data_IF_233371466904
#
_entry.id   IF_233371466904
#
_cell.length_a   1.000
_cell.length_b   1.000
_cell.length_c   1.000
_cell.angle_alpha   90.00
_cell.angle_beta   90.00
_cell.angle_gamma   90.00
#
_symmetry.space_group_name_H-M   'P 1'
#
loop_
_entity.id
_entity.type
_entity.pdbx_description
1 polymer ?
#
# COMPACT_ATOMS: atom_id res chain seq x y z
N UNK A 1 45.03 7.50 9.85
CA UNK A 1 43.84 7.20 10.07
C UNK A 1 43.56 7.97 8.57
N UNK A 2 42.65 6.91 7.35
CA UNK A 2 42.31 8.09 6.45
C UNK A 2 40.73 7.00 5.42
N UNK A 3 39.91 7.10 5.21
CA UNK A 3 39.18 7.55 4.18
C UNK A 3 37.83 8.16 4.33
N UNK A 4 38.06 9.19 3.95
CA UNK A 4 36.57 9.72 3.90
C UNK A 4 36.07 9.97 2.32
N UNK A 5 35.23 8.51 1.66
CA UNK A 5 34.73 8.34 0.73
C UNK A 5 33.68 9.29 -0.05
N UNK A 6 33.75 9.94 -0.94
CA UNK A 6 32.65 10.81 -1.27
C UNK A 6 32.56 10.16 -2.20
N UNK A 7 30.73 9.88 -2.81
CA UNK A 7 30.38 8.66 -4.20
C UNK A 7 30.12 10.31 -4.96
N UNK A 8 29.79 9.54 -6.16
CA UNK A 8 29.31 10.41 -7.33
C UNK A 8 28.27 8.72 -8.05
N UNK A 9 27.12 9.24 -7.82
CA UNK A 9 25.85 8.55 -8.65
C UNK A 9 26.07 8.58 -10.37
N UNK A 10 26.06 7.15 -10.71
CA UNK A 10 25.91 7.89 -12.43
C UNK A 10 24.78 8.03 -13.03
N UNK A 11 24.14 8.33 -14.10
CA UNK A 11 23.26 8.74 -14.91
C UNK A 11 22.47 7.45 -15.19
N UNK A 12 21.22 7.22 -15.19
CA UNK A 12 19.98 6.37 -14.93
C UNK A 12 20.22 5.29 -16.11
N UNK A 13 20.97 5.58 -16.98
CA UNK A 13 21.65 4.17 -18.60
C UNK A 13 22.14 3.77 -18.18
N UNK A 14 23.22 3.88 -17.07
CA UNK A 14 24.37 2.55 -16.81
C UNK A 14 24.75 2.73 -15.23
N UNK A 15 23.87 1.70 -14.50
CA UNK A 15 23.83 1.97 -12.72
C UNK A 15 25.31 1.83 -12.29
N UNK A 16 26.34 2.66 -12.72
CA UNK A 16 27.29 2.50 -11.56
C UNK A 16 27.47 3.55 -10.58
N UNK A 17 28.56 3.08 -9.88
CA UNK A 17 28.90 4.01 -8.12
C UNK A 17 30.22 4.20 -8.70
N UNK A 18 30.53 5.75 -8.54
CA UNK A 18 31.69 6.32 -8.36
C UNK A 18 32.15 6.88 -7.00
N UNK A 19 33.23 5.79 -6.37
CA UNK A 19 33.66 5.93 -5.07
C UNK A 19 35.30 6.38 -4.91
N UNK A 20 35.17 7.95 -4.15
CA UNK A 20 36.74 8.20 -4.29
C UNK A 20 36.98 8.66 -2.74
N UNK A 21 38.22 8.47 -2.49
CA UNK A 21 38.63 8.60 -0.81
C UNK A 21 40.12 9.14 -0.93
N UNK A 22 40.27 9.85 0.10
CA UNK A 22 41.46 9.82 0.19
C UNK A 22 42.36 9.06 0.66
N UNK A 23 43.38 8.18 0.50
CA UNK A 23 44.56 7.85 1.01
C UNK A 23 45.71 8.69 1.59
N UNK A 24 45.97 8.52 2.86
CA UNK A 24 46.92 9.05 3.84
C UNK A 24 47.95 7.80 4.83
N UNK A 25 48.07 6.96 4.25
CA UNK A 25 48.61 6.03 5.19
C UNK A 25 49.90 5.05 4.13
N UNK A 26 50.77 5.31 4.94
CA UNK A 26 52.54 5.71 4.25
C UNK A 26 52.57 3.99 3.78
N UNK A 27 52.32 3.29 4.74
CA UNK A 27 52.60 1.36 4.58
C UNK A 27 51.19 0.17 4.60
N UNK A 28 50.40 1.19 3.57
CA UNK A 28 49.32 -0.05 3.13
C UNK A 28 49.59 -0.29 2.03
N UNK A 29 49.52 -1.67 1.97
CA UNK A 29 49.43 -2.97 1.03
C UNK A 29 48.38 -2.58 -0.20
N UNK A 30 47.28 -2.65 0.28
CA UNK A 30 46.09 -1.78 -0.70
C UNK A 30 44.45 -1.54 -0.04
N UNK A 31 43.80 -1.95 -0.40
CA UNK A 31 42.47 -1.78 -0.12
C UNK A 31 41.57 -2.68 -0.58
N UNK A 32 40.06 -2.70 0.57
CA UNK A 32 39.03 -3.64 -0.06
C UNK A 32 38.00 -2.83 0.16
N UNK A 33 37.12 -2.54 -0.67
CA UNK A 33 35.68 -2.50 -0.72
C UNK A 33 34.85 -3.56 -0.17
N UNK A 34 34.05 -3.25 0.58
CA UNK A 34 32.74 -4.18 0.89
C UNK A 34 31.68 -3.35 0.61
N UNK A 35 30.55 -3.89 -0.03
CA UNK A 35 29.19 -3.70 -0.10
C UNK A 35 28.24 -4.07 0.59
N UNK A 36 27.39 -4.07 1.02
CA UNK A 36 25.94 -4.37 1.41
C UNK A 36 24.99 -3.67 1.05
N UNK A 37 23.62 -4.42 1.38
CA UNK A 37 22.33 -4.13 1.29
C UNK A 37 21.77 -3.67 2.53
N UNK A 38 22.12 -3.54 3.84
CA UNK A 38 22.35 -3.05 4.80
C UNK A 38 23.15 -2.22 5.38
N UNK A 39 23.06 -1.45 6.83
CA UNK A 39 23.85 -0.57 7.32
C UNK A 39 25.05 -1.15 7.80
N UNK A 40 24.12 -2.60 8.59
CA UNK A 40 25.84 -3.13 9.61
C UNK A 40 26.19 -4.31 8.63
N UNK A 41 26.26 -4.07 7.46
CA UNK A 41 26.78 -5.38 6.53
C UNK A 41 26.39 -6.53 7.08
N UNK A 42 25.52 -6.87 7.17
CA UNK A 42 25.27 -8.48 7.55
C UNK A 42 24.33 -9.16 6.51
N UNK A 43 23.97 -8.44 5.03
CA UNK A 43 23.13 -9.24 4.17
C UNK A 43 23.65 -8.27 2.85
N UNK A 44 23.78 -9.42 1.70
CA UNK A 44 24.32 -8.82 0.80
C UNK A 44 25.51 -8.43 0.15
N UNK A 45 26.40 -8.79 0.86
CA UNK A 45 27.83 -8.51 1.45
C UNK A 45 28.64 -8.84 -0.07
N UNK A 46 29.70 -8.05 -0.25
CA UNK A 46 29.98 -8.25 -1.58
C UNK A 46 31.95 -7.35 -1.26
N UNK A 47 32.23 -7.95 -1.84
CA UNK A 47 34.15 -7.37 -1.51
C UNK A 47 34.82 -7.17 -2.81
N UNK A 48 35.34 -5.94 -2.77
CA UNK A 48 36.33 -6.06 -4.26
C UNK A 48 38.03 -5.54 -3.82
N UNK A 49 38.78 -5.87 -3.82
CA UNK A 49 40.11 -5.54 -3.96
C UNK A 49 40.35 -4.34 -4.86
N UNK A 50 41.23 -4.18 -4.24
CA UNK A 50 41.89 -2.73 -5.13
C UNK A 50 43.23 -2.28 -5.25
N UNK A 51 44.19 -2.55 -5.81
CA UNK A 51 45.53 -2.68 -5.79
C UNK A 51 45.72 -1.27 -5.42
N UNK A 52 46.49 -0.55 -4.23
CA UNK A 52 47.24 0.50 -4.09
C UNK A 52 48.13 1.55 -5.66
N UNK A 53 47.74 2.01 -6.36
CA UNK A 53 47.98 2.21 -7.53
C UNK A 53 49.57 3.54 -7.47
N UNK A 54 49.25 3.82 -5.84
CA UNK A 54 49.92 5.41 -5.59
C UNK A 54 51.16 5.30 -4.26
N UNK A 55 52.60 5.56 -4.73
CA UNK A 55 53.39 5.41 -3.22
C UNK A 55 53.53 6.96 -3.01
N UNK A 56 52.78 8.13 -3.46
CA UNK A 56 53.10 9.35 -3.08
C UNK A 56 51.83 9.20 -2.22
N UNK A 57 51.37 10.15 -0.89
CA UNK A 57 50.73 10.46 0.05
C UNK A 57 50.75 11.50 0.52
N UNK A 58 49.75 12.30 0.65
CA UNK A 58 48.27 12.23 0.79
C UNK A 58 47.66 11.74 -0.81
N UNK A 59 47.36 10.91 -1.50
CA UNK A 59 46.84 10.35 -2.57
C UNK A 59 45.23 10.30 -2.68
N UNK A 60 44.53 10.53 -3.49
CA UNK A 60 43.19 10.39 -4.25
C UNK A 60 42.96 8.85 -5.09
N UNK A 61 42.43 8.03 -4.25
CA UNK A 61 42.43 6.59 -4.83
C UNK A 61 40.77 6.66 -5.20
N UNK A 62 40.49 5.79 -6.73
CA UNK A 62 39.09 5.69 -6.85
C UNK A 62 38.58 4.39 -7.47
N UNK A 63 37.47 3.86 -7.47
CA UNK A 63 36.76 2.50 -7.48
C UNK A 63 35.28 2.80 -8.50
N UNK A 64 34.93 1.94 -9.52
CA UNK A 64 34.03 2.19 -9.87
C UNK A 64 32.99 0.94 -9.49
N UNK A 65 32.51 0.86 -8.91
CA UNK A 65 31.32 -0.24 -8.99
C UNK A 65 30.39 -0.57 -9.99
N UNK A 66 30.35 -1.47 -11.11
CA UNK A 66 29.36 -1.81 -11.70
C UNK A 66 28.09 -2.53 -11.84
N UNK A 67 28.14 -3.27 -10.81
CA UNK A 67 27.63 -4.84 -10.78
C UNK A 67 27.19 -3.82 -9.59
N UNK A 68 25.81 -2.78 -9.53
CA UNK A 68 25.13 -2.51 -8.91
C UNK A 68 23.48 -2.64 -9.76
N UNK A 69 22.27 -2.73 -8.90
CA UNK A 69 20.87 -2.86 -9.53
C UNK A 69 20.64 -1.61 -9.65
N UNK A 70 20.10 -0.90 -10.69
CA UNK A 70 19.00 0.11 -10.86
C UNK A 70 17.96 0.28 -9.64
N UNK A 71 17.70 1.58 -8.94
CA UNK A 71 16.85 1.54 -8.30
C UNK A 71 16.70 0.84 -6.63
N UNK A 72 18.57 0.83 -6.39
CA UNK A 72 18.63 -0.19 -5.35
C UNK A 72 19.39 1.05 -4.09
N UNK A 73 19.93 0.67 -2.96
CA UNK A 73 20.56 1.44 -1.68
C UNK A 73 21.74 0.26 -1.51
N UNK A 74 22.72 0.76 -1.02
CA UNK A 74 23.62 0.35 -0.70
C UNK A 74 24.70 0.78 0.46
N UNK A 75 25.32 0.05 1.08
CA UNK A 75 26.37 0.86 1.65
C UNK A 75 27.49 0.66 1.67
N UNK A 76 28.22 1.28 1.55
CA UNK A 76 30.07 0.99 1.04
C UNK A 76 30.75 1.49 2.44
N UNK A 77 31.96 0.77 2.51
CA UNK A 77 33.22 0.87 3.45
C UNK A 77 34.55 0.14 3.29
N UNK A 78 35.57 1.30 3.17
CA UNK A 78 36.77 1.24 2.12
C UNK A 78 37.91 0.45 3.32
N UNK A 79 38.35 -0.83 3.63
CA UNK A 79 39.35 -1.43 4.36
C UNK A 79 40.90 -1.12 3.72
N UNK A 80 41.71 -0.34 4.64
CA UNK A 80 42.70 -0.16 4.35
C UNK A 80 43.74 -1.21 5.15
N UNK A 81 44.71 -2.46 4.22
CA UNK A 81 44.77 -3.77 4.81
C UNK A 81 46.58 -3.19 4.82
N UNK A 82 47.06 -2.68 6.01
CA UNK A 82 48.29 -2.81 6.44
C UNK A 82 49.06 -3.69 6.31
N UNK A 83 50.42 -3.86 6.30
CA UNK A 83 51.46 -5.19 5.94
C UNK A 83 51.27 -5.69 7.54
N UNK A 84 52.17 -6.77 7.07
CA UNK A 84 52.14 -7.83 8.29
C UNK A 84 52.81 -7.10 9.86
N UNK A 85 51.98 -7.44 10.96
CA UNK A 85 52.99 -6.82 11.90
C UNK A 85 53.06 -8.09 12.85
N UNK A 86 54.41 -7.88 13.85
CA UNK A 86 54.64 -8.88 14.67
C UNK A 86 56.16 -9.78 14.62
N UNK A 87 56.44 -10.47 15.21
CA UNK A 87 57.61 -11.23 14.63
C UNK A 87 57.08 -12.41 13.87
N UNK A 88 57.39 -11.91 12.52
CA UNK A 88 57.33 -12.59 11.44
C UNK A 88 58.60 -13.40 10.48
N UNK A 89 59.76 -13.54 11.45
CA UNK A 89 60.78 -13.96 11.11
C UNK A 89 60.94 -15.65 12.00
N UNK A 90 60.13 -15.84 12.76
CA UNK A 90 59.99 -17.04 13.36
C UNK A 90 58.40 -17.73 13.06
N UNK A 91 58.81 -19.26 12.29
CA UNK A 91 57.92 -19.94 11.71
C UNK A 91 56.63 -20.12 13.20
N UNK A 92 55.31 -20.12 13.25
CA UNK A 92 54.11 -20.45 13.94
C UNK A 92 54.55 -19.15 15.06
N UNK A 93 54.99 -18.17 15.30
CA UNK A 93 54.56 -17.24 16.09
C UNK A 93 53.41 -16.12 15.58
N UNK A 94 52.40 -15.85 16.60
CA UNK A 94 51.27 -14.97 15.99
C UNK A 94 51.94 -13.62 15.09
N UNK A 95 50.92 -13.84 14.26
CA UNK A 95 51.12 -12.13 13.58
C UNK A 95 49.53 -11.47 13.15
N UNK A 96 49.34 -10.27 12.70
CA UNK A 96 48.03 -9.23 12.57
C UNK A 96 48.39 -8.94 11.73
N UNK A 97 47.61 -7.97 11.35
CA UNK A 97 47.57 -6.86 9.86
C UNK A 97 47.09 -5.45 10.50
N UNK A 98 47.89 -4.43 10.36
CA UNK A 98 47.50 -3.09 10.67
C UNK A 98 46.58 -2.84 9.90
N UNK A 99 45.24 -3.41 10.06
CA UNK A 99 44.08 -2.56 9.22
C UNK A 99 43.16 -1.54 9.82
N UNK A 100 42.84 -0.64 9.26
CA UNK A 100 41.68 0.14 9.26
C UNK A 100 40.36 0.55 8.24
N UNK A 101 39.20 0.45 9.31
CA UNK A 101 37.73 0.82 8.20
C UNK A 101 37.60 2.14 8.11
N UNK A 102 37.13 1.99 7.10
CA UNK A 102 36.11 3.57 7.38
C UNK A 102 34.75 3.58 7.87
N UNK A 103 33.95 4.71 8.02
CA UNK A 103 32.78 4.70 8.43
C UNK A 103 31.93 4.00 7.08
N UNK A 104 30.36 3.74 7.42
CA UNK A 104 29.96 3.11 6.44
C UNK A 104 29.02 4.35 5.26
N UNK A 105 29.18 4.51 4.01
CA UNK A 105 28.71 5.30 3.70
C UNK A 105 27.39 4.76 3.14
N UNK A 106 26.33 5.60 2.73
CA UNK A 106 25.31 5.60 2.05
C UNK A 106 24.97 5.60 0.40
N UNK A 107 24.67 4.75 -0.47
CA UNK A 107 24.72 5.19 -1.54
C UNK A 107 23.19 4.58 -1.98
N UNK A 108 22.41 5.39 -2.77
CA UNK A 108 21.82 5.37 -3.62
C UNK A 108 21.51 5.61 -5.48
N UNK A 109 21.51 4.31 -5.90
CA UNK A 109 21.41 4.02 -6.79
C UNK A 109 20.08 4.16 -7.85
N UNK A 110 19.87 5.09 -8.74
CA UNK A 110 18.71 5.56 -9.37
C UNK A 110 17.71 5.47 -8.71
N UNK A 111 16.39 6.10 -8.90
CA UNK A 111 15.12 6.19 -8.28
C UNK A 111 14.26 5.01 -7.53
N UNK A 112 13.63 4.41 -6.17
CA UNK A 112 13.54 3.15 -6.34
C UNK A 112 11.86 3.32 -6.95
N UNK A 113 11.52 2.58 -7.72
CA UNK A 113 10.39 2.96 -8.35
C UNK A 113 9.11 2.02 -7.86
N UNK A 114 9.64 1.11 -6.82
CA UNK A 114 8.53 0.58 -6.15
C UNK A 114 8.53 0.77 -4.50
N UNK A 115 7.47 0.92 -4.54
CA UNK A 115 7.21 1.56 -2.74
C UNK A 115 6.48 0.10 -2.30
N UNK A 116 6.54 -0.67 -0.87
CA UNK A 116 6.01 -1.33 -0.39
C UNK A 116 4.33 -1.48 -0.13
N UNK A 117 3.18 -2.05 -0.35
CA UNK A 117 2.29 -1.60 0.30
C UNK A 117 1.94 -1.64 1.73
N UNK A 118 0.91 -0.75 2.32
CA UNK A 118 0.86 -0.55 3.45
C UNK A 118 -0.21 -2.25 3.34
N UNK A 119 0.09 -2.54 4.95
CA UNK A 119 -1.32 -4.13 5.35
C UNK A 119 -1.64 -3.37 6.55
N UNK A 120 -2.75 -4.83 7.12
CA UNK A 120 -3.21 -4.45 7.90
C UNK A 120 -4.04 -3.07 8.29
N UNK A 121 -4.75 -2.52 7.27
CA UNK A 121 -5.46 -1.38 7.38
C UNK A 121 -6.65 -1.97 8.15
N UNK A 122 -7.64 -1.36 9.66
CA UNK A 122 -8.53 -1.24 9.94
C UNK A 122 -9.03 0.12 9.68
N UNK A 123 -10.27 0.30 10.25
CA UNK A 123 -11.08 1.85 10.67
C UNK A 123 -12.26 1.68 11.75
N UNK A 124 -11.97 1.98 12.83
CA UNK A 124 -13.01 2.25 13.65
C UNK A 124 -13.69 3.84 13.69
N UNK A 125 -14.97 3.92 14.11
CA UNK A 125 -15.80 4.92 14.07
C UNK A 125 -15.54 5.69 15.71
N UNK A 126 -14.89 6.46 16.18
CA UNK A 126 -14.48 6.96 17.65
C UNK A 126 -16.28 8.05 17.61
N UNK A 127 -16.72 7.60 19.12
CA UNK A 127 -17.98 8.40 18.71
C UNK A 127 -17.70 9.98 19.57
N UNK A 128 -18.56 10.64 18.60
CA UNK A 128 -18.20 12.05 18.02
C UNK A 128 -17.30 12.69 17.66
N UNK A 129 -16.43 11.94 16.81
CA UNK A 129 -15.16 12.78 16.16
C UNK A 129 -15.38 12.15 14.89
N UNK A 130 -14.78 11.08 13.89
CA UNK A 130 -14.83 10.77 12.70
C UNK A 130 -13.97 9.23 12.61
N UNK A 131 -14.19 8.64 11.45
CA UNK A 131 -13.60 7.69 11.21
C UNK A 131 -11.83 7.63 11.55
N UNK A 132 -11.19 6.96 12.55
CA UNK A 132 -9.79 6.40 12.58
C UNK A 132 -9.71 5.36 11.92
N UNK A 133 -8.57 5.47 11.17
CA UNK A 133 -7.94 3.93 10.24
C UNK A 133 -6.77 3.67 11.07
N UNK A 134 -6.23 2.45 10.98
CA UNK A 134 -4.68 2.45 11.72
C UNK A 134 -4.31 1.10 10.81
N UNK A 135 -3.17 1.40 10.22
CA UNK A 135 -2.31 0.76 9.54
C UNK A 135 -1.13 0.33 9.45
N UNK A 136 -0.40 -0.79 8.95
CA UNK A 136 0.98 -1.01 9.12
C UNK A 136 1.98 -0.71 7.77
N UNK A 137 2.86 0.70 8.29
CA UNK A 137 3.50 0.87 6.88
C UNK A 137 4.72 0.08 7.34
N UNK A 138 4.93 -0.32 5.69
CA UNK A 138 6.21 -1.33 5.17
C UNK A 138 7.10 -1.03 4.23
N UNK A 139 7.12 0.53 4.26
CA UNK A 139 8.07 1.20 2.96
C UNK A 139 9.38 1.89 4.04
N UNK A 140 9.92 2.31 3.60
CA UNK A 140 11.07 3.38 4.07
C UNK A 140 11.68 4.58 3.02
N UNK A 141 10.78 4.47 1.78
CA UNK A 141 11.25 5.25 0.82
C UNK A 141 10.21 5.68 -0.16
N UNK A 142 8.84 5.68 0.80
CA UNK A 142 7.66 6.92 0.71
C UNK A 142 7.95 8.25 1.31
N UNK A 143 6.85 9.33 0.66
CA UNK A 143 6.99 10.50 1.36
C UNK A 143 5.36 10.63 2.16
N UNK A 144 4.50 9.41 1.81
CA UNK A 144 3.27 9.76 2.27
C UNK A 144 2.23 8.36 1.49
N UNK A 145 1.24 9.11 2.00
CA UNK A 145 -0.06 8.01 1.66
C UNK A 145 -1.20 8.77 1.56
N UNK A 146 -1.66 7.89 -0.07
CA UNK A 146 -2.75 8.61 -0.50
C UNK A 146 -3.95 7.45 0.16
N UNK A 147 -4.86 8.26 1.38
CA UNK A 147 -5.93 7.51 1.42
C UNK A 147 -7.35 7.60 0.81
N UNK A 148 -7.52 6.37 0.22
CA UNK A 148 -9.43 6.72 -0.30
C UNK A 148 -10.73 6.34 0.57
N UNK A 149 -11.60 6.37 -0.03
CA UNK A 149 -12.88 6.51 1.10
C UNK A 149 -13.76 6.08 -0.29
N UNK A 150 -14.81 4.63 0.42
CA UNK A 150 -15.97 4.58 -0.04
C UNK A 150 -16.90 4.70 0.36
N UNK A 151 -18.03 5.41 0.15
CA UNK A 151 -19.11 5.91 1.02
C UNK A 151 -20.62 5.16 0.53
N UNK A 152 -20.90 3.89 1.62
CA UNK A 152 -21.75 2.82 1.21
C UNK A 152 -21.48 1.48 1.75
N UNK A 153 -22.57 0.22 1.71
CA UNK A 153 -22.16 -0.71 1.80
C UNK A 153 -21.16 -1.19 0.73
N UNK A 154 -20.32 -2.63 0.53
CA UNK A 154 -20.20 -3.33 -0.09
C UNK A 154 -19.40 -2.89 -1.63
N UNK A 155 -18.68 -1.71 -0.89
CA UNK A 155 -17.71 -0.84 -2.40
C UNK A 155 -16.98 -1.98 -3.50
N UNK A 156 -17.11 -2.88 -3.15
CA UNK A 156 -15.95 -3.74 -3.85
C UNK A 156 -14.74 -3.25 -3.41
N UNK A 157 -14.03 -3.87 -4.67
CA UNK A 157 -12.34 -3.11 -4.65
C UNK A 157 -12.43 -2.48 -6.07
N UNK A 158 -13.04 -1.69 -6.65
CA UNK A 158 -13.00 -0.75 -7.85
C UNK A 158 -12.54 0.61 -8.01
N UNK A 159 -12.25 1.14 -8.55
CA UNK A 159 -11.34 2.17 -8.29
C UNK A 159 -12.43 3.31 -8.81
N UNK A 160 -13.65 3.14 -9.59
CA UNK A 160 -14.34 4.19 -9.27
C UNK A 160 -15.29 4.52 -8.23
N UNK A 161 -15.27 3.43 -7.11
CA UNK A 161 -16.27 3.27 -5.87
C UNK A 161 -15.43 4.15 -4.56
N UNK A 162 -14.05 4.36 -4.72
CA UNK A 162 -12.96 5.07 -4.03
C UNK A 162 -12.64 6.29 -4.43
N UNK A 163 -12.35 7.24 -3.47
CA UNK A 163 -12.21 8.85 -4.04
C UNK A 163 -11.22 8.73 -2.65
N UNK A 164 -10.24 9.50 -3.42
CA UNK A 164 -8.84 10.23 -2.60
C UNK A 164 -9.03 10.90 -1.52
N UNK A 165 -9.17 10.96 -0.23
CA UNK A 165 -9.23 11.70 0.65
C UNK A 165 -7.99 13.15 0.75
N UNK A 166 -8.85 14.42 0.78
CA UNK A 166 -7.32 15.20 0.59
C UNK A 166 -6.27 15.55 1.60
N UNK A 167 -5.28 15.47 1.26
CA UNK A 167 -3.90 15.57 2.03
C UNK A 167 -3.35 14.34 2.46
N UNK A 168 -4.31 13.29 2.10
CA UNK A 168 -3.41 11.83 2.49
C UNK A 168 -2.71 11.71 3.98
N UNK A 169 -1.89 10.68 3.86
CA UNK A 169 -1.29 10.47 5.53
C UNK A 169 -0.02 11.16 5.55
N UNK A 170 1.23 11.80 6.39
CA UNK A 170 2.51 11.81 6.42
C UNK A 170 3.19 10.41 6.43
N UNK A 171 4.35 10.51 6.08
CA UNK A 171 5.26 9.13 5.84
C UNK A 171 5.75 9.07 7.58
N UNK A 172 5.87 7.65 8.05
CA UNK A 172 6.08 7.30 8.88
C UNK A 172 7.31 7.60 9.73
N UNK A 173 7.43 8.51 10.59
CA UNK A 173 8.73 9.29 10.95
C UNK A 173 9.34 8.26 12.04
N UNK A 174 9.10 7.24 12.59
CA UNK A 174 9.16 6.76 14.11
C UNK A 174 10.32 5.58 13.92
N UNK A 175 11.33 5.01 14.81
CA UNK A 175 12.21 4.28 14.41
C UNK A 175 12.98 3.72 13.28
N UNK A 176 13.00 2.66 12.66
CA UNK A 176 13.53 2.88 10.89
C UNK A 176 13.12 3.22 9.78
N UNK A 177 11.88 3.96 10.20
CA UNK A 177 11.24 4.30 8.99
C UNK A 177 9.87 3.73 8.54
N UNK A 178 9.88 2.63 9.87
CA UNK A 178 8.44 1.89 9.45
C UNK A 178 7.61 1.65 10.80
N UNK A 179 5.99 1.08 10.81
CA UNK A 179 5.45 1.42 11.35
C UNK A 179 3.97 1.17 11.54
N UNK A 180 3.65 1.77 12.42
CA UNK A 180 2.04 2.18 12.60
C UNK A 180 1.66 2.90 12.57
N UNK A 181 0.99 3.47 11.26
CA UNK A 181 0.17 4.51 11.28
C UNK A 181 -1.18 4.56 11.55
N UNK A 182 -1.60 5.98 11.94
CA UNK A 182 -2.67 6.25 12.56
C UNK A 182 -3.06 7.53 11.90
N UNK A 183 -4.26 7.24 11.15
CA UNK A 183 -5.24 8.69 10.66
C UNK A 183 -6.80 8.86 10.85
N UNK A 184 -6.57 10.11 11.05
CA UNK A 184 -8.62 10.57 11.18
C UNK A 184 -8.74 11.37 10.48
N UNK A 185 -9.73 10.39 9.48
CA UNK A 185 -10.87 10.97 8.25
C UNK A 185 -11.14 12.33 8.95
N UNK A 186 -11.25 13.54 8.88
CA UNK A 186 -11.85 14.80 9.65
C UNK A 186 -13.25 15.12 8.83
N UNK A 187 -12.96 14.58 7.41
CA UNK A 187 -14.19 15.02 6.29
C UNK A 187 -15.08 14.17 6.00
N UNK A 188 -14.92 12.81 6.98
CA UNK A 188 -15.98 11.95 6.87
C UNK A 188 -17.67 12.71 7.87
N UNK A 189 -18.80 12.79 6.80
CA UNK A 189 -19.81 13.07 7.68
C UNK A 189 -20.63 12.37 8.45
N UNK A 190 -21.28 12.51 9.33
CA UNK A 190 -22.20 11.38 10.07
C UNK A 190 -23.41 10.88 9.05
N UNK A 191 -24.28 9.93 9.22
CA UNK A 191 -25.10 9.22 8.84
C UNK A 191 -24.28 8.54 7.50
N UNK A 192 -23.20 7.84 7.31
CA UNK A 192 -22.47 7.46 5.93
C UNK A 192 -21.83 5.76 6.78
N UNK A 193 -22.12 5.08 6.04
CA UNK A 193 -21.21 4.05 5.84
C UNK A 193 -19.99 4.06 4.84
N UNK A 194 -18.39 3.99 5.25
CA UNK A 194 -17.51 3.97 5.14
C UNK A 194 -16.19 2.32 4.75
N UNK A 195 -15.72 2.54 3.85
CA UNK A 195 -15.13 1.90 3.58
C UNK A 195 -13.20 2.65 3.37
N UNK A 196 -11.97 2.17 3.78
CA UNK A 196 -10.92 2.66 3.57
C UNK A 196 -10.11 1.39 3.09
N UNK A 197 -9.05 2.39 1.79
CA UNK A 197 -7.87 1.99 1.35
C UNK A 197 -6.82 2.61 1.60
N UNK A 198 -5.51 2.12 1.52
CA UNK A 198 -4.08 2.79 1.68
C UNK A 198 -3.38 2.50 0.62
N UNK A 199 -2.37 3.50 -0.01
CA UNK A 199 -1.37 3.27 -0.69
C UNK A 199 -0.03 3.91 0.19
N UNK A 200 0.90 3.51 -0.43
CA UNK A 200 1.92 4.19 0.00
C UNK A 200 2.72 5.01 -1.27
N UNK A 201 2.97 6.04 -1.40
CA UNK A 201 3.73 7.37 -2.32
C UNK A 201 4.87 7.98 -2.05
N UNK A 202 5.69 7.82 -2.85
CA UNK A 202 6.77 8.82 -3.08
C UNK A 202 7.05 9.67 -4.20
N UNK A 203 6.05 10.93 -3.79
CA UNK A 203 6.02 12.69 -4.03
C UNK A 203 7.36 12.78 -5.19
N UNK A 204 8.50 12.50 -4.78
CA UNK A 204 9.43 13.30 -5.28
C UNK A 204 9.60 11.89 -6.70
N UNK A 205 9.53 11.09 -6.18
CA UNK A 205 9.94 9.82 -7.54
C UNK A 205 8.64 9.54 -8.40
N UNK A 206 7.28 9.97 -8.09
CA UNK A 206 6.13 9.52 -8.33
C UNK A 206 5.83 8.06 -8.15
N UNK A 207 6.46 7.34 -7.56
CA UNK A 207 6.83 5.78 -7.32
C UNK A 207 5.28 5.39 -6.34
N UNK A 208 4.36 4.59 -6.90
CA UNK A 208 3.26 4.11 -6.20
C UNK A 208 3.02 3.22 -5.43
N UNK A 209 2.94 2.31 -4.67
CA UNK A 209 2.59 1.04 -4.06
C UNK A 209 0.79 0.46 -4.90
N UNK A 210 0.92 -0.75 -4.77
CA UNK A 210 -0.25 -1.19 -4.55
C UNK A 210 -1.78 -0.74 -3.82
N UNK A 211 -2.54 -1.26 -3.33
CA UNK A 211 -3.50 -0.33 -2.34
C UNK A 211 -3.16 -2.04 -1.60
N UNK A 212 -3.58 -1.33 -0.32
CA UNK A 212 -3.67 -2.50 1.18
C UNK A 212 -5.09 -3.10 0.86
N UNK A 213 -5.48 -3.70 1.78
CA UNK A 213 -6.36 -4.27 2.34
C UNK A 213 -7.45 -3.46 2.13
N UNK A 214 -8.43 -3.75 1.95
CA UNK A 214 -9.81 -2.68 2.10
C UNK A 214 -10.44 -3.00 3.84
N UNK A 215 -10.45 -1.99 4.11
CA UNK A 215 -10.67 -2.00 5.63
C UNK A 215 -12.25 -2.96 5.59
N UNK A 216 -12.84 -2.95 6.80
CA UNK A 216 -14.45 -3.40 6.98
C UNK A 216 -14.97 -1.95 6.98
N UNK A 217 -16.89 -2.16 6.74
CA UNK A 217 -16.93 -1.35 6.60
C UNK A 217 -17.07 -0.85 8.18
N UNK A 218 -17.38 0.43 8.27
CA UNK A 218 -17.08 1.30 9.75
C UNK A 218 -18.76 2.34 9.42
N UNK A 219 -18.87 1.99 10.50
CA UNK A 219 -20.80 2.62 10.98
C UNK A 219 -20.16 4.00 11.53
N UNK A 220 -21.29 4.67 11.29
CA UNK A 220 -21.52 6.03 12.15
C UNK A 220 -22.75 5.05 12.89
N UNK A 221 -22.12 5.45 14.51
CA UNK A 221 -23.00 5.46 15.53
C UNK A 221 -24.20 5.83 15.74
N UNK A 222 -24.14 7.30 14.93
CA UNK A 222 -25.39 7.90 14.86
C UNK A 222 -26.44 7.65 13.80
N UNK A 223 -25.90 6.52 13.24
CA UNK A 223 -26.58 5.89 11.72
C UNK A 223 -28.28 5.16 12.53
N UNK A 224 -29.18 5.59 12.10
CA UNK A 224 -30.44 4.77 11.98
C UNK A 224 -30.49 3.52 11.83
N UNK A 225 -31.21 2.65 12.41
CA UNK A 225 -31.43 1.25 12.17
C UNK A 225 -31.48 0.76 10.86
N UNK A 226 -30.48 -0.10 9.95
CA UNK A 226 -30.84 -0.65 8.58
C UNK A 226 -32.38 -0.75 8.36
N UNK A 227 -32.86 -0.44 6.99
CA UNK A 227 -34.54 -0.79 6.63
C UNK A 227 -34.81 -2.58 6.66
N UNK A 228 -36.12 -2.53 7.14
CA UNK A 228 -35.99 -4.12 7.07
C UNK A 228 -36.24 -4.69 5.64
N UNK A 229 -36.15 -5.57 5.15
CA UNK A 229 -35.66 -6.20 4.64
C UNK A 229 -37.41 -6.12 3.50
N UNK A 230 -38.05 -5.88 2.26
CA UNK A 230 -39.36 -5.71 1.96
C UNK A 230 -40.26 -7.09 1.32
N UNK A 231 -41.08 -7.08 2.14
CA UNK A 231 -42.30 -8.11 2.09
C UNK A 231 -43.12 -8.67 1.08
N UNK A 232 -43.72 -9.59 1.31
CA UNK A 232 -44.98 -10.05 -0.15
C UNK A 232 -44.25 -9.71 -1.67
N UNK A 233 -43.26 -10.31 -1.63
CA UNK A 233 -42.52 -9.71 -2.79
C UNK A 233 -42.89 -10.63 -4.19
N UNK A 234 -43.80 -10.36 -4.88
CA UNK A 234 -44.17 -10.93 -6.23
C UNK A 234 -43.97 -10.48 -7.25
N UNK A 235 -44.02 -10.59 -8.41
CA UNK A 235 -43.67 -10.53 -10.05
C UNK A 235 -44.43 -10.97 -11.19
N UNK A 236 -45.11 -10.10 -11.55
CA UNK A 236 -46.01 -10.60 -12.82
C UNK A 236 -45.55 -11.85 -14.07
N UNK A 237 -46.36 -12.08 -14.64
CA UNK A 237 -46.40 -13.16 -15.79
C UNK A 237 -45.70 -12.41 -16.85
N UNK A 238 -44.50 -13.32 -17.92
CA UNK A 238 -44.10 -13.02 -18.59
C UNK A 238 -45.24 -12.94 -20.00
N UNK A 239 -44.90 -11.51 -21.18
CA UNK A 239 -46.03 -11.55 -21.77
C UNK A 239 -46.55 -10.36 -21.84
N UNK A 240 -46.57 -9.37 -20.97
CA UNK A 240 -47.12 -7.81 -20.40
C UNK A 240 -45.92 -6.99 -20.08
N UNK A 241 -46.56 -5.69 -19.75
CA UNK A 241 -45.43 -5.18 -18.82
C UNK A 241 -45.11 -5.97 -17.20
N UNK A 242 -43.53 -6.20 -16.84
CA UNK A 242 -43.51 -7.41 -16.15
C UNK A 242 -42.97 -6.10 -14.84
N UNK A 243 -44.44 -6.35 -13.39
CA UNK A 243 -44.25 -5.27 -12.85
C UNK A 243 -43.83 -5.99 -11.09
N UNK A 244 -43.08 -5.74 -10.69
CA UNK A 244 -42.61 -6.15 -9.18
C UNK A 244 -43.72 -5.69 -8.36
N UNK A 245 -44.33 -6.08 -7.53
CA UNK A 245 -45.23 -5.87 -6.28
C UNK A 245 -44.26 -6.10 -4.97
N UNK A 246 -44.00 -5.43 -3.94
CA UNK A 246 -43.96 -5.30 -2.66
C UNK A 246 -44.30 -4.48 -1.72
N UNK A 247 -44.14 -5.04 -0.43
CA UNK A 247 -44.93 -4.15 0.78
C UNK A 247 -43.63 -4.01 1.70
N UNK A 248 -43.21 -2.49 2.09
CA UNK A 248 -42.63 -2.21 3.22
C UNK A 248 -43.17 -1.05 4.15
N UNK A 249 -42.21 -1.23 5.59
CA UNK A 249 -43.52 -0.52 6.43
C UNK A 249 -42.62 1.22 6.14
N UNK A 250 -42.00 1.32 5.53
CA UNK A 250 -41.12 2.90 4.97
C UNK A 250 -40.46 3.65 6.74
N UNK A 251 -40.51 4.08 6.63
CA UNK A 251 -39.25 4.79 8.45
C UNK A 251 -38.56 5.90 7.10
N UNK A 252 -38.19 7.05 8.53
CA UNK A 252 -37.12 7.89 7.92
C UNK A 252 -35.81 7.49 7.56
N UNK A 253 -35.71 5.95 7.98
CA UNK A 253 -34.42 5.75 7.06
C UNK A 253 -34.52 5.02 6.00
N UNK A 254 -35.56 5.00 5.21
CA UNK A 254 -35.44 4.42 3.66
C UNK A 254 -35.32 5.55 2.58
N UNK A 255 -34.55 5.27 2.27
CA UNK A 255 -33.97 6.43 0.96
C UNK A 255 -34.71 5.81 -0.23
N UNK A 256 -34.46 4.45 -0.73
CA UNK A 256 -34.64 3.59 -1.97
C UNK A 256 -35.10 2.55 -1.83
N UNK A 257 -35.20 1.43 -2.93
CA UNK A 257 -35.44 0.15 -3.45
C UNK A 257 -34.20 -0.17 -4.33
N UNK A 258 -33.38 -0.81 -4.29
CA UNK A 258 -32.65 -1.79 -5.06
C UNK A 258 -33.51 -3.16 -5.69
N UNK A 259 -34.12 -3.05 -7.36
CA UNK A 259 -34.67 -4.67 -7.43
C UNK A 259 -33.33 -4.99 -8.62
N UNK A 260 -32.63 -5.96 -8.07
CA UNK A 260 -31.85 -6.76 -8.92
C UNK A 260 -32.90 -8.11 -9.93
N UNK A 261 -32.44 -8.29 -10.92
CA UNK A 261 -32.67 -9.50 -12.21
C UNK A 261 -31.20 -9.99 -12.43
N UNK A 262 -31.29 -11.01 -13.01
CA UNK A 262 -30.80 -12.18 -13.51
C UNK A 262 -31.15 -12.65 -14.35
N UNK A 263 -30.62 -13.85 -15.58
CA UNK A 263 -30.63 -15.17 -16.13
C UNK A 263 -30.64 -16.32 -15.67
N UNK A 264 -29.90 -16.19 -14.11
CA UNK A 264 -30.14 -17.42 -12.92
C UNK A 264 -30.18 -16.97 -11.87
N UNK A 265 -30.47 -18.23 -10.99
CA UNK A 265 -30.71 -18.05 -9.75
C UNK A 265 -29.69 -17.66 -8.74
N UNK A 266 -28.71 -17.37 -9.18
CA UNK A 266 -27.55 -17.25 -8.32
C UNK A 266 -27.29 -16.06 -7.99
N UNK A 267 -27.80 -15.28 -9.23
CA UNK A 267 -27.30 -13.60 -9.85
C UNK A 267 -25.92 -13.67 -10.19
N UNK A 268 -24.94 -13.98 -11.23
CA UNK A 268 -23.84 -14.52 -11.37
C UNK A 268 -24.05 -13.90 -13.12
N UNK A 269 -24.95 -14.78 -14.03
CA UNK A 269 -25.24 -14.45 -15.16
C UNK A 269 -26.40 -13.11 -15.40
N UNK A 270 -26.29 -11.87 -16.33
CA UNK A 270 -26.73 -11.48 -17.28
C UNK A 270 -27.50 -10.51 -15.72
N UNK A 271 -26.82 -10.21 -15.16
CA UNK A 271 -27.11 -9.16 -13.70
C UNK A 271 -27.54 -7.56 -14.23
N UNK A 272 -28.46 -7.25 -13.85
CA UNK A 272 -28.80 -6.10 -13.83
C UNK A 272 -29.47 -5.70 -12.71
N UNK A 273 -29.86 -4.48 -12.37
CA UNK A 273 -30.37 -3.65 -11.51
C UNK A 273 -31.23 -2.26 -11.53
N UNK A 274 -32.47 -1.99 -11.18
CA UNK A 274 -33.17 -0.86 -11.33
C UNK A 274 -33.74 -0.20 -9.95
N UNK A 275 -33.78 0.78 -10.00
CA UNK A 275 -33.93 1.70 -8.47
C UNK A 275 -35.59 1.97 -8.12
N UNK A 276 -36.37 1.90 -7.56
CA UNK A 276 -37.70 2.29 -6.98
C UNK A 276 -37.44 3.29 -6.18
N UNK A 277 -38.35 3.95 -6.26
CA UNK A 277 -38.37 5.53 -4.47
C UNK A 277 -38.70 4.96 -3.46
N UNK A 278 -38.21 5.20 -2.39
CA UNK A 278 -38.98 5.25 -1.07
C UNK A 278 -40.31 5.07 -0.79
N UNK A 279 -40.76 4.73 -0.22
CA UNK A 279 -42.33 4.38 -0.11
C UNK A 279 -42.82 3.38 0.79
N UNK A 280 -44.24 3.74 1.55
CA UNK A 280 -44.50 2.93 2.60
C UNK A 280 -46.04 2.42 2.09
N UNK A 281 -46.09 0.94 2.38
CA UNK A 281 -47.27 0.20 2.27
C UNK A 281 -46.91 -0.65 0.78
N UNK A 282 -48.40 -1.09 -0.10
CA UNK A 282 -47.82 -1.55 -0.80
C UNK A 282 -47.24 -0.59 -2.29
N UNK A 283 -46.57 -1.35 -2.70
CA UNK A 283 -45.83 -0.55 -3.66
C UNK A 283 -45.40 -1.63 -5.25
N UNK A 284 -45.13 -0.47 -5.99
CA UNK A 284 -44.94 -1.00 -7.15
C UNK A 284 -44.06 -0.69 -8.25
N UNK A 285 -42.93 -1.15 -9.29
CA UNK A 285 -42.37 -0.95 -10.61
C UNK A 285 -41.94 -1.79 -11.62
N UNK A 286 -41.96 -1.13 -12.92
CA UNK A 286 -41.78 -1.82 -13.74
C UNK A 286 -40.18 -2.90 -13.76
N UNK A 287 -40.09 -4.27 -14.31
CA UNK A 287 -38.96 -4.63 -14.27
C UNK A 287 -38.73 -5.40 -15.56
N UNK A 288 -37.29 -5.40 -16.30
CA UNK A 288 -36.62 -5.95 -17.67
C UNK A 288 -37.57 -7.71 -17.76
N UNK A 289 -38.40 -7.10 -18.96
CA UNK A 289 -39.13 -8.92 -19.31
C UNK A 289 -38.35 -10.19 -19.65
N UNK A 290 -36.86 -9.81 -20.14
CA UNK A 290 -36.13 -10.61 -20.47
C UNK A 290 -35.63 -11.19 -19.62
N UNK A 291 -35.54 -11.16 -18.39
CA UNK A 291 -34.97 -12.25 -16.98
C UNK A 291 -36.15 -12.73 -16.24
N UNK A 292 -35.22 -13.69 -15.87
CA UNK A 292 -36.50 -14.93 -14.85
C UNK A 292 -36.55 -14.83 -13.60
N UNK A 293 -35.05 -14.04 -12.94
CA UNK A 293 -35.12 -14.16 -11.69
C UNK A 293 -34.90 -12.31 -11.20
N UNK A 294 -35.55 -12.65 -9.79
CA UNK A 294 -35.72 -11.08 -9.36
C UNK A 294 -35.55 -11.17 -7.83
N UNK A 295 -35.03 -10.47 -7.08
CA UNK A 295 -34.99 -9.94 -5.46
C UNK A 295 -34.60 -8.43 -5.63
N UNK A 296 -35.15 -8.11 -4.52
CA UNK A 296 -35.16 -6.71 -3.83
C UNK A 296 -34.72 -6.30 -2.80
N UNK A 297 -34.16 -5.19 -2.32
CA UNK A 297 -33.54 -4.99 -1.09
C UNK A 297 -34.12 -3.64 -0.67
N UNK A 298 -34.43 -3.17 0.44
CA UNK A 298 -34.42 -1.76 0.82
C UNK A 298 -33.29 -1.07 0.80
N UNK A 299 -32.59 0.22 1.05
CA UNK A 299 -31.63 0.81 0.93
C UNK A 299 -31.58 1.99 2.05
N UNK A 300 -31.01 2.09 3.32
CA UNK A 300 -31.50 2.91 3.96
C UNK A 300 -29.40 3.98 4.08
N UNK A 301 -30.12 4.90 4.80
CA UNK A 301 -27.98 5.71 5.36
C UNK A 301 -27.23 4.24 6.31
N UNK A 302 -28.39 3.66 6.84
CA UNK A 302 -27.94 2.05 7.83
C UNK A 302 -27.17 1.32 7.03
N UNK A 303 -26.97 1.17 5.85
CA UNK A 303 -26.63 0.36 4.84
C UNK A 303 -28.25 -0.27 3.78
N UNK A 304 -27.93 -1.38 3.55
CA UNK A 304 -29.22 -2.38 2.53
C UNK A 304 -29.67 -3.73 3.49
N UNK A 305 -30.90 -3.47 3.67
CA UNK A 305 -31.30 -5.07 3.86
C UNK A 305 -31.35 -6.02 3.31
N UNK A 306 -31.10 -7.27 4.01
CA UNK A 306 -31.46 -8.55 3.42
C UNK A 306 -32.39 -8.52 2.10
N UNK A 307 -31.97 -9.11 1.07
CA UNK A 307 -32.47 -9.59 -0.34
C UNK A 307 -33.71 -10.25 0.24
N UNK A 308 -34.77 -10.01 -0.31
CA UNK A 308 -36.17 -10.54 -0.84
C UNK A 308 -36.16 -11.39 -2.17
N UNK A 309 -36.38 -12.75 -1.94
CA UNK A 309 -36.56 -12.99 -4.04
C UNK A 309 -37.80 -12.78 -4.10
N UNK A 310 -38.46 -12.36 -5.33
CA UNK A 310 -39.66 -12.57 -5.59
C UNK A 310 -40.56 -13.83 -5.81
N UNK A 311 -41.44 -13.79 -5.90
CA UNK A 311 -41.83 -14.83 -6.17
C UNK A 311 -43.18 -14.73 -7.34
N UNK A 312 -43.13 -15.88 -8.01
CA UNK A 312 -42.57 -17.04 -8.46
C UNK A 312 -41.08 -16.90 -8.97
N UNK A 313 -40.32 -17.63 -8.19
CA UNK A 313 -38.64 -17.52 -8.10
C UNK A 313 -38.33 -19.41 -9.19
N UNK A 314 -38.04 -19.77 -10.54
CA UNK A 314 -37.94 -18.02 -11.48
C UNK A 314 -39.74 -18.02 -12.18
N UNK A 315 -39.53 -16.59 -12.32
CA UNK A 315 -40.49 -16.71 -13.55
C UNK A 315 -40.87 -17.72 -14.58
N UNK A 316 -42.49 -17.63 -15.14
CA UNK A 316 -42.55 -18.66 -15.93
C UNK A 316 -43.55 -17.99 -16.97
#
# INVERSE_FOLDING_TARGET
MPAVAAPSAASVNAPTVNLTWTDTATTEIGFTIQRATDPNFTTGVRWANVTNPVATQPSTVSWVDRNVARNALYWYRVWAIGPEVGDIATPGFPTMSADSVSDPLFVQVGTPTTVPAPTNLSALWELGLSPRLTWTDNAINETGFVVERCSGLDCGNTATNFAALPGGAPAFTGGNGTGTVVYTDSTATTGFVYSYRVMAVNTTTGAQSIYSNTAPNVIDPALTSVPAAPTSVTVGPVGGPVVMNWTHAGGANLIDFTIQYASNATFTRGVGSVTAPAGSGAQSAAVPVTTLYYRIRANGPGGSSARTNASPFPLR
#
